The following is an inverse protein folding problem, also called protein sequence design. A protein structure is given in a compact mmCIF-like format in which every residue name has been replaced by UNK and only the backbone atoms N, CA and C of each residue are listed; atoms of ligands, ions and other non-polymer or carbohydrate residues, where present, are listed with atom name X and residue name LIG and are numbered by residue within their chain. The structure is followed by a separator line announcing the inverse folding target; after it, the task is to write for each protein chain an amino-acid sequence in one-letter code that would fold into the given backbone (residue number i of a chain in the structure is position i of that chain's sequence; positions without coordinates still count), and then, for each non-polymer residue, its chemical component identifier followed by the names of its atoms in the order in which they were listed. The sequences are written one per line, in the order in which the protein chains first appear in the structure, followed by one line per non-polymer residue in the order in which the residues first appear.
data_IF_985406062181
#
_entry.id   IF_985406062181
#
_cell.length_a   1.000
_cell.length_b   1.000
_cell.length_c   1.000
_cell.angle_alpha   90.00
_cell.angle_beta   90.00
_cell.angle_gamma   90.00
#
_symmetry.space_group_name_H-M   'P 1'
#
loop_
_entity.id
_entity.type
_entity.pdbx_description
1 polymer ?
#
# COMPACT_ATOMS: atom_id res chain seq x y z
N UNK A 1 4.85 -37.85 -49.76
CA UNK A 1 5.17 -38.85 -50.85
C UNK A 1 6.57 -39.32 -49.94
N UNK A 2 6.93 -40.57 -50.11
CA UNK A 2 7.95 -41.07 -49.12
C UNK A 2 9.01 -40.60 -49.52
N UNK A 3 10.54 -41.03 -48.48
CA UNK A 3 11.84 -41.14 -48.52
C UNK A 3 12.61 -41.66 -47.33
N UNK A 4 13.35 -42.59 -46.37
CA UNK A 4 13.63 -43.82 -46.46
C UNK A 4 13.39 -44.60 -45.16
N UNK A 5 13.71 -45.60 -45.02
CA UNK A 5 15.38 -46.68 -45.01
C UNK A 5 15.86 -46.24 -43.78
N UNK A 6 16.69 -47.27 -43.15
CA UNK A 6 17.06 -49.06 -42.94
C UNK A 6 16.55 -49.19 -40.93
N UNK A 7 16.35 -50.28 -41.28
CA UNK A 7 16.55 -51.37 -40.37
C UNK A 7 17.88 -51.39 -40.01
N UNK A 8 18.22 -51.86 -38.57
CA UNK A 8 18.81 -53.38 -37.90
C UNK A 8 18.76 -53.45 -36.57
N UNK A 9 18.71 -54.10 -35.36
CA UNK A 9 18.88 -54.70 -34.42
C UNK A 9 19.93 -54.74 -33.92
N UNK A 10 19.64 -55.45 -32.07
CA UNK A 10 20.34 -56.58 -31.33
C UNK A 10 20.86 -55.52 -30.52
N UNK A 11 20.59 -55.87 -28.87
CA UNK A 11 20.56 -56.24 -27.66
C UNK A 11 21.59 -56.59 -27.38
N UNK A 12 22.01 -55.82 -25.95
CA UNK A 12 22.60 -56.28 -24.76
C UNK A 12 22.06 -55.58 -23.87
N UNK A 13 21.68 -56.97 -23.01
CA UNK A 13 21.25 -56.65 -20.88
C UNK A 13 22.59 -55.62 -20.26
N UNK A 14 21.99 -54.87 -19.86
CA UNK A 14 22.73 -54.33 -18.51
C UNK A 14 21.94 -53.47 -17.25
N UNK A 15 21.94 -54.33 -16.13
CA UNK A 15 22.24 -53.53 -14.68
C UNK A 15 21.02 -52.66 -14.50
N UNK A 16 20.34 -52.84 -13.74
CA UNK A 16 19.49 -52.62 -12.66
C UNK A 16 20.64 -51.85 -11.06
N UNK A 17 20.74 -50.65 -11.41
CA UNK A 17 21.58 -49.92 -10.25
C UNK A 17 20.68 -49.09 -9.86
N UNK A 18 20.32 -49.10 -8.50
CA UNK A 18 19.45 -48.52 -7.55
C UNK A 18 19.80 -46.89 -7.51
N UNK A 19 19.26 -46.18 -7.98
CA UNK A 19 19.66 -44.44 -7.77
C UNK A 19 19.54 -44.22 -6.71
N UNK A 20 20.30 -43.84 -5.43
CA UNK A 20 20.39 -44.00 -4.31
C UNK A 20 19.47 -42.02 -4.02
N UNK A 21 18.11 -42.12 -3.15
CA UNK A 21 18.02 -40.73 -3.16
C UNK A 21 18.64 -39.62 -2.14
N UNK A 22 19.10 -38.24 -2.79
CA UNK A 22 19.48 -37.74 -1.86
C UNK A 22 18.56 -37.48 -0.49
N UNK A 23 19.82 -37.46 0.32
CA UNK A 23 19.35 -37.02 1.60
C UNK A 23 19.49 -35.68 1.74
N UNK A 24 18.56 -35.11 1.78
CA UNK A 24 18.27 -33.33 2.26
C UNK A 24 18.05 -33.58 3.81
N UNK A 25 19.43 -33.32 4.24
CA UNK A 25 19.77 -32.52 5.87
C UNK A 25 18.52 -31.77 6.08
N UNK A 26 18.16 -32.04 6.84
CA UNK A 26 17.08 -31.21 7.92
C UNK A 26 17.85 -29.50 7.95
N UNK A 27 17.10 -28.42 7.77
CA UNK A 27 17.97 -26.86 8.29
C UNK A 27 18.11 -26.68 9.21
N UNK A 28 18.74 -26.83 9.58
CA UNK A 28 19.52 -26.29 11.16
C UNK A 28 18.16 -25.35 11.79
N UNK A 29 17.75 -25.69 12.92
CA UNK A 29 16.75 -24.92 13.60
C UNK A 29 17.64 -24.58 14.98
N UNK A 30 18.07 -23.15 14.08
CA UNK A 30 18.42 -22.05 15.97
C UNK A 30 19.43 -21.22 15.58
N UNK A 31 18.66 -20.09 14.75
CA UNK A 31 19.80 -18.77 15.33
C UNK A 31 18.56 -17.77 14.99
N UNK A 32 18.02 -16.95 15.74
CA UNK A 32 16.79 -15.71 15.18
C UNK A 32 18.15 -14.60 14.47
N UNK A 33 17.53 -14.43 13.09
CA UNK A 33 17.98 -13.75 12.55
C UNK A 33 17.82 -12.56 12.82
N UNK A 34 19.05 -11.56 13.03
CA UNK A 34 18.95 -10.14 14.03
C UNK A 34 17.28 -9.60 12.77
N UNK A 35 16.75 -9.21 13.70
CA UNK A 35 15.42 -8.30 12.88
C UNK A 35 16.47 -7.06 12.60
N UNK A 36 16.44 -6.14 11.65
CA UNK A 36 16.83 -4.84 11.39
C UNK A 36 15.96 -4.06 12.09
N UNK A 37 17.17 -3.18 12.54
CA UNK A 37 16.53 -2.12 12.95
C UNK A 37 15.55 -1.47 12.34
N UNK A 38 13.90 -0.88 12.80
CA UNK A 38 13.50 -0.18 12.48
C UNK A 38 13.77 1.24 11.04
N UNK A 39 13.70 1.22 10.07
CA UNK A 39 14.15 2.67 9.74
C UNK A 39 14.12 3.86 9.94
N UNK A 40 15.17 4.57 9.95
CA UNK A 40 15.12 5.57 11.01
C UNK A 40 13.88 6.88 10.60
N UNK A 41 12.73 7.36 11.15
CA UNK A 41 12.18 7.75 10.88
C UNK A 41 12.21 9.44 9.97
N UNK A 42 11.59 9.43 9.02
CA UNK A 42 11.89 10.71 8.05
C UNK A 42 11.24 12.09 9.02
N UNK A 43 11.92 12.99 8.85
CA UNK A 43 11.45 14.80 9.29
C UNK A 43 10.19 15.11 8.64
N UNK A 44 10.17 15.09 7.23
CA UNK A 44 9.06 15.31 6.36
C UNK A 44 9.40 14.21 5.12
N UNK A 45 8.16 14.72 4.09
CA UNK A 45 8.57 14.08 2.77
C UNK A 45 9.10 14.31 2.14
N UNK A 46 9.72 15.77 2.21
CA UNK A 46 10.95 16.13 1.15
C UNK A 46 12.19 15.75 1.78
N UNK A 47 12.29 15.46 2.91
CA UNK A 47 13.65 15.01 3.90
C UNK A 47 13.46 13.34 3.17
N UNK A 48 12.03 12.76 3.48
CA UNK A 48 12.49 11.20 2.65
C UNK A 48 12.59 11.15 1.02
N UNK A 49 12.33 11.99 0.47
CA UNK A 49 13.11 12.41 -1.05
C UNK A 49 14.24 13.00 -1.49
N UNK A 50 14.66 13.40 -0.27
CA UNK A 50 16.19 13.92 -0.30
C UNK A 50 17.26 12.37 0.17
N UNK A 51 16.92 11.90 1.66
CA UNK A 51 17.74 10.14 1.63
C UNK A 51 17.49 10.06 0.49
N UNK A 52 16.56 9.64 -0.04
CA UNK A 52 16.28 8.57 -1.47
C UNK A 52 17.76 9.26 -2.49
N UNK A 53 17.14 10.50 -2.79
CA UNK A 53 18.31 10.85 -3.57
C UNK A 53 19.74 11.21 -3.23
N UNK A 54 19.89 11.16 -2.40
CA UNK A 54 21.38 10.79 -1.62
C UNK A 54 21.69 9.09 -1.33
N UNK A 55 21.05 8.60 -1.96
CA UNK A 55 21.25 6.93 -1.47
C UNK A 55 21.63 6.26 -0.30
N UNK A 56 20.78 7.18 0.66
CA UNK A 56 20.73 6.89 2.48
C UNK A 56 20.30 5.80 2.25
N UNK A 57 19.17 4.99 1.84
CA UNK A 57 18.21 4.78 2.00
C UNK A 57 18.03 2.88 1.31
N UNK A 58 19.28 3.28 0.34
CA UNK A 58 19.65 2.37 -0.93
C UNK A 58 20.50 2.30 -1.95
N UNK A 59 20.50 1.50 -3.23
CA UNK A 59 20.96 1.94 -4.37
C UNK A 59 20.64 3.44 -5.10
N UNK A 60 21.29 3.83 -5.69
CA UNK A 60 21.44 4.85 -5.97
C UNK A 60 20.29 5.39 -6.94
N UNK A 61 19.33 5.93 -6.98
CA UNK A 61 17.95 6.02 -7.53
C UNK A 61 18.57 6.36 -9.03
N UNK A 62 19.52 7.01 -9.59
CA UNK A 62 19.78 7.37 -11.24
C UNK A 62 20.41 5.84 -11.44
N UNK A 63 20.62 5.02 -10.70
CA UNK A 63 20.82 3.54 -11.81
C UNK A 63 19.88 2.65 -11.70
N UNK A 64 18.72 3.53 -11.86
CA UNK A 64 17.27 2.60 -11.39
C UNK A 64 16.19 2.89 -12.26
N UNK A 65 15.78 2.16 -13.25
CA UNK A 65 14.95 2.61 -14.31
C UNK A 65 13.51 2.04 -13.77
N UNK A 66 12.53 2.86 -14.22
CA UNK A 66 11.09 2.07 -14.20
C UNK A 66 10.79 1.36 -15.55
N UNK A 67 10.37 0.05 -15.31
CA UNK A 67 10.37 -1.23 -16.37
C UNK A 67 8.99 -1.03 -17.45
N UNK A 68 7.92 -0.77 -16.34
CA UNK A 68 6.67 -0.37 -16.95
C UNK A 68 6.47 0.56 -16.06
N UNK A 69 5.27 1.71 -16.89
CA UNK A 69 4.31 2.30 -16.19
C UNK A 69 2.99 2.19 -16.36
N UNK A 70 1.89 2.26 -16.00
CA UNK A 70 0.41 2.21 -15.92
C UNK A 70 -0.58 2.83 -15.59
N UNK A 71 -1.52 3.12 -16.04
CA UNK A 71 -2.70 4.15 -14.59
C UNK A 71 -4.04 2.70 -15.17
N UNK A 72 -4.62 2.56 -14.10
CA UNK A 72 -5.61 1.99 -13.96
C UNK A 72 -6.47 2.64 -13.16
N UNK A 73 -7.80 3.00 -14.46
CA UNK A 73 -8.84 3.72 -13.97
C UNK A 73 -10.40 2.40 -13.81
N UNK A 74 -10.77 2.65 -12.27
CA UNK A 74 -12.09 1.93 -12.25
C UNK A 74 -13.10 2.48 -11.71
N UNK A 75 -14.06 1.97 -11.71
CA UNK A 75 -15.63 2.24 -11.54
C UNK A 75 -16.16 1.03 -10.46
N UNK A 76 -17.14 2.04 -9.60
CA UNK A 76 -17.62 0.26 -8.68
C UNK A 76 -18.75 0.99 -8.31
N UNK A 77 -19.98 -0.05 -8.31
CA UNK A 77 -21.15 -0.30 -7.93
C UNK A 77 -21.42 -1.25 -7.09
N UNK A 78 -21.36 -1.58 -6.07
CA UNK A 78 -21.46 -2.95 -5.50
C UNK A 78 -22.92 -3.08 -4.48
N UNK A 79 -23.46 -4.10 -5.21
CA UNK A 79 -24.62 -4.96 -4.61
C UNK A 79 -25.07 -4.28 -3.37
N UNK A 80 -26.31 -4.35 -3.03
CA UNK A 80 -26.42 -3.58 -1.68
C UNK A 80 -25.76 -2.16 -1.47
N UNK A 81 -25.66 -1.64 -2.23
CA UNK A 81 -24.72 -0.23 -2.06
C UNK A 81 -25.96 0.68 -2.63
N UNK A 82 -25.98 2.16 -1.98
CA UNK A 82 -27.07 2.97 -3.07
C UNK A 82 -26.25 3.95 -4.32
N UNK A 83 -24.93 3.74 -3.58
CA UNK A 83 -23.99 4.52 -4.64
C UNK A 83 -22.43 3.80 -5.35
N UNK A 84 -21.71 5.03 -5.88
CA UNK A 84 -20.37 4.01 -6.54
C UNK A 84 -19.82 4.92 -6.74
N UNK A 85 -17.93 4.64 -6.59
CA UNK A 85 -16.96 5.88 -6.81
C UNK A 85 -16.55 4.85 -8.28
N UNK A 86 -15.63 6.39 -8.96
CA UNK A 86 -14.60 5.77 -9.80
C UNK A 86 -12.84 6.41 -9.33
N UNK A 87 -12.17 5.63 -9.45
CA UNK A 87 -10.96 5.91 -8.98
C UNK A 87 -9.85 5.64 -10.23
N UNK A 88 -8.76 6.34 -10.46
CA UNK A 88 -7.86 6.32 -11.00
C UNK A 88 -6.43 6.26 -10.37
N UNK A 89 -5.15 5.54 -10.36
CA UNK A 89 -4.05 5.15 -10.19
C UNK A 89 -2.53 4.88 -11.03
N UNK A 90 -2.26 5.82 -10.95
CA UNK A 90 -0.39 5.83 -11.29
C UNK A 90 -0.07 4.96 -10.49
N UNK A 91 0.82 4.08 -11.47
CA UNK A 91 1.57 2.52 -10.81
C UNK A 91 2.52 2.25 -11.71
N UNK A 92 3.89 2.33 -11.30
CA UNK A 92 5.08 1.92 -11.63
C UNK A 92 6.12 0.98 -10.97
N UNK A 93 6.06 0.18 -12.13
CA UNK A 93 6.89 -0.91 -11.85
C UNK A 93 8.65 -1.06 -11.85
N UNK A 94 9.04 -1.23 -10.41
CA UNK A 94 10.53 -1.12 -10.46
C UNK A 94 11.21 -2.63 -10.22
N UNK A 95 11.68 -3.23 -11.07
CA UNK A 95 12.01 -4.57 -10.90
C UNK A 95 10.70 -5.35 -10.38
N UNK A 96 10.79 -5.87 -9.17
CA UNK A 96 9.30 -6.99 -8.28
C UNK A 96 8.47 -5.93 -8.41
N UNK A 97 8.85 -4.70 -7.33
CA UNK A 97 7.85 -3.65 -6.81
C UNK A 97 7.27 -3.02 -8.10
N UNK A 98 5.96 -2.25 -7.65
CA UNK A 98 5.01 -1.71 -8.32
C UNK A 98 4.57 -0.50 -7.20
N UNK A 99 5.15 0.86 -7.22
CA UNK A 99 4.62 1.66 -6.55
C UNK A 99 3.52 2.61 -7.17
N UNK A 100 2.56 2.98 -6.56
CA UNK A 100 1.31 3.46 -6.78
C UNK A 100 0.75 5.10 -6.23
N UNK A 101 0.43 5.51 -6.86
CA UNK A 101 -0.42 6.97 -6.03
C UNK A 101 -1.71 7.16 -7.23
N UNK A 102 -3.19 7.45 -6.23
CA UNK A 102 -4.11 7.48 -6.67
C UNK A 102 -4.33 8.98 -7.30
N UNK A 103 -5.09 9.46 -8.34
CA UNK A 103 -5.46 10.73 -9.00
C UNK A 103 -6.77 10.85 -9.11
N UNK A 104 -7.35 11.65 -8.87
CA UNK A 104 -8.56 12.00 -9.73
C UNK A 104 -8.58 11.87 -11.11
N UNK A 105 -9.97 11.15 -11.01
CA UNK A 105 -9.93 10.67 -12.77
C UNK A 105 -9.76 11.62 -13.86
N UNK A 106 -8.79 11.47 -14.38
CA UNK A 106 -8.71 12.42 -15.37
C UNK A 106 -7.59 13.91 -15.13
N UNK A 107 -7.16 13.56 -13.89
CA UNK A 107 -6.66 14.48 -13.58
C UNK A 107 -4.81 13.88 -14.13
N UNK A 108 -4.53 12.74 -14.83
CA UNK A 108 -3.62 12.56 -15.01
C UNK A 108 -3.16 12.67 -16.59
N UNK A 109 -2.23 14.05 -16.95
CA UNK A 109 -2.33 14.25 -18.30
C UNK A 109 -1.81 12.84 -19.13
N UNK A 110 -2.41 13.45 -20.74
CA UNK A 110 -1.75 12.72 -21.70
C UNK A 110 -0.54 12.27 -21.91
N UNK A 111 0.17 11.02 -21.73
CA UNK A 111 1.32 10.77 -22.73
C UNK A 111 2.06 10.54 -20.97
N UNK A 112 1.48 11.04 -19.81
CA UNK A 112 2.72 10.72 -18.47
C UNK A 112 2.96 9.13 -18.07
N UNK A 113 2.31 8.82 -18.30
CA UNK A 113 2.30 6.94 -18.16
C UNK A 113 3.62 6.71 -19.24
N UNK A 114 3.64 7.28 -20.31
CA UNK A 114 4.73 6.64 -21.29
C UNK A 114 6.03 7.68 -20.82
N UNK A 115 5.82 9.18 -20.39
CA UNK A 115 6.47 9.55 -19.75
C UNK A 115 7.63 8.92 -18.61
N UNK A 116 7.07 8.00 -18.01
CA UNK A 116 7.73 7.63 -16.80
C UNK A 116 7.88 6.13 -17.10
N UNK A 117 7.89 5.28 -18.31
CA UNK A 117 8.14 4.17 -18.70
C UNK A 117 9.77 4.74 -19.20
N UNK A 118 10.83 3.57 -18.98
CA UNK A 118 12.28 3.52 -18.97
C UNK A 118 12.39 4.69 -18.13
N UNK A 119 11.69 5.54 -17.46
CA UNK A 119 12.68 6.75 -16.95
C UNK A 119 13.68 6.61 -15.36
N UNK A 120 14.31 7.31 -15.09
CA UNK A 120 15.27 6.88 -13.93
C UNK A 120 14.45 7.40 -12.90
N UNK A 121 14.21 6.92 -11.54
CA UNK A 121 13.65 6.84 -10.42
C UNK A 121 13.76 8.34 -10.27
N UNK A 122 15.63 8.98 -9.33
CA UNK A 122 15.74 9.57 -9.42
C UNK A 122 15.31 11.34 -10.07
N UNK A 123 15.37 11.18 -11.44
CA UNK A 123 14.51 11.92 -12.31
C UNK A 123 12.70 11.85 -12.27
N UNK A 124 12.02 11.07 -11.50
CA UNK A 124 10.86 11.00 -11.28
C UNK A 124 10.49 11.68 -10.03
N UNK A 125 11.35 11.27 -9.12
CA UNK A 125 11.32 12.30 -7.89
C UNK A 125 11.36 13.30 -7.89
N UNK A 126 12.12 13.89 -9.08
CA UNK A 126 12.37 15.34 -9.42
C UNK A 126 10.80 15.94 -10.18
N UNK A 127 10.19 15.19 -10.72
CA UNK A 127 8.99 15.03 -11.80
C UNK A 127 7.51 16.60 -11.04
N UNK A 128 7.72 17.22 -12.33
CA UNK A 128 6.33 18.45 -11.33
C UNK A 128 4.97 17.97 -11.59
N UNK A 129 4.77 16.61 -11.14
CA UNK A 129 3.69 16.11 -11.52
C UNK A 129 4.02 15.49 -9.25
N UNK A 130 3.55 15.78 -8.73
CA UNK A 130 3.28 14.47 -7.14
C UNK A 130 2.63 13.49 -7.46
N UNK A 131 1.57 13.13 -8.35
CA UNK A 131 1.27 12.18 -8.32
C UNK A 131 2.51 10.84 -8.92
N UNK A 132 3.28 11.39 -9.62
CA UNK A 132 4.53 10.73 -10.26
C UNK A 132 5.82 10.62 -9.36
N UNK A 133 5.86 11.89 -8.61
CA UNK A 133 6.68 12.16 -7.75
C UNK A 133 6.23 10.55 -6.67
N UNK A 134 5.07 10.15 -5.64
CA UNK A 134 4.82 9.39 -4.78
C UNK A 134 4.51 8.65 -5.29
N UNK A 135 4.33 7.73 -6.55
CA UNK A 135 4.42 6.89 -7.31
C UNK A 135 6.12 6.29 -7.65
N UNK A 136 6.88 6.76 -7.82
CA UNK A 136 7.91 6.60 -7.94
C UNK A 136 8.82 6.45 -6.59
N UNK A 137 8.41 7.03 -5.80
CA UNK A 137 8.71 6.71 -4.63
C UNK A 137 8.59 5.53 -3.38
N UNK A 138 7.41 5.68 -3.56
CA UNK A 138 6.44 4.44 -3.46
C UNK A 138 7.46 2.80 -4.11
N UNK A 139 7.40 2.99 -5.16
CA UNK A 139 8.28 1.79 -6.29
C UNK A 139 9.61 1.97 -5.41
N UNK A 140 10.45 2.79 -5.56
CA UNK A 140 11.56 2.36 -4.82
C UNK A 140 11.81 2.09 -3.25
N UNK A 141 10.67 2.56 -2.64
CA UNK A 141 10.77 2.15 -1.07
C UNK A 141 10.34 0.52 -1.32
N UNK A 142 9.71 0.30 -2.11
CA UNK A 142 8.94 -0.89 -1.92
C UNK A 142 10.03 -2.23 -2.59
N UNK A 143 11.17 -1.58 -3.66
CA UNK A 143 11.62 -2.21 -4.14
C UNK A 143 13.22 -2.32 -2.94
N UNK A 144 13.50 -1.41 -2.36
CA UNK A 144 14.32 -1.47 -1.32
C UNK A 144 14.35 -2.04 0.53
N UNK A 145 12.97 -1.85 0.35
CA UNK A 145 12.42 -2.29 1.87
C UNK A 145 10.83 -2.90 1.66
N UNK A 146 10.98 -4.05 1.29
CA UNK A 146 9.50 -4.91 0.75
C UNK A 146 8.56 -5.20 1.68
N UNK A 147 7.12 -5.65 2.07
CA UNK A 147 6.43 -5.61 3.60
C UNK A 147 6.93 -6.79 3.57
N UNK A 148 7.97 -7.05 4.96
CA UNK A 148 8.32 -8.44 5.26
C UNK A 148 7.85 -7.87 7.05
N UNK A 149 7.75 -9.12 7.90
CA UNK A 149 8.03 -8.88 9.17
C UNK A 149 9.46 -8.27 9.26
N UNK A 150 10.90 -8.71 8.53
CA UNK A 150 11.58 -8.22 8.70
C UNK A 150 12.02 -6.26 8.50
N UNK A 151 10.80 -5.99 8.27
CA UNK A 151 10.81 -4.63 7.74
C UNK A 151 10.04 -4.16 8.55
N UNK A 152 9.31 -4.48 9.17
CA UNK A 152 8.29 -4.39 10.31
C UNK A 152 6.62 -4.43 10.28
N UNK A 153 6.46 -4.75 8.56
CA UNK A 153 5.23 -5.43 8.34
C UNK A 153 4.64 -6.74 8.51
N UNK A 154 3.59 -6.30 9.56
CA UNK A 154 2.83 -7.57 10.09
C UNK A 154 1.63 -7.63 9.21
N UNK A 155 1.97 -8.82 8.23
CA UNK A 155 0.86 -9.53 7.61
C UNK A 155 -0.71 -9.68 7.83
N UNK A 156 -1.30 -9.18 7.31
CA UNK A 156 -2.77 -9.48 7.48
C UNK A 156 -3.95 -10.45 6.19
N UNK A 157 -4.06 -11.39 6.21
CA UNK A 157 -4.57 -11.94 5.22
C UNK A 157 -5.91 -11.47 4.60
N UNK A 158 -6.22 -11.42 3.58
CA UNK A 158 -7.50 -11.02 2.85
C UNK A 158 -8.02 -12.36 2.28
N UNK A 159 -9.38 -12.48 3.00
CA UNK A 159 -10.16 -14.25 2.62
C UNK A 159 -10.48 -13.63 0.63
N UNK A 160 -10.40 -14.45 -0.13
CA UNK A 160 -11.28 -14.49 -1.66
C UNK A 160 -12.74 -14.03 -1.05
N UNK A 161 -12.97 -13.35 -2.52
CA UNK A 161 -14.65 -12.84 -2.55
C UNK A 161 -14.88 -11.78 -3.68
N UNK A 162 -15.96 -11.49 -2.93
CA UNK A 162 -16.56 -10.35 -4.07
C UNK A 162 -15.91 -9.12 -3.25
N UNK A 163 -15.63 -7.66 -4.47
CA UNK A 163 -14.99 -6.42 -4.18
C UNK A 163 -15.75 -6.12 -3.05
N UNK A 164 -17.07 -6.34 -2.51
CA UNK A 164 -17.74 -5.52 -1.35
C UNK A 164 -17.06 -6.42 0.16
N UNK A 165 -16.72 -7.77 -0.48
CA UNK A 165 -16.74 -8.52 1.26
C UNK A 165 -15.45 -8.44 1.69
N UNK A 166 -14.70 -7.62 0.54
CA UNK A 166 -13.21 -7.62 0.46
C UNK A 166 -12.22 -6.13 0.93
N UNK A 167 -13.62 -5.50 0.55
CA UNK A 167 -13.51 -3.82 1.06
C UNK A 167 -13.88 -4.07 2.43
N UNK A 168 -14.73 -4.91 3.08
CA UNK A 168 -15.55 -4.65 4.13
C UNK A 168 -14.11 -5.39 4.95
N UNK A 169 -13.54 -6.31 4.93
CA UNK A 169 -12.98 -7.10 5.35
C UNK A 169 -11.29 -6.10 5.66
N UNK A 170 -10.99 -5.73 4.44
CA UNK A 170 -9.75 -4.34 4.63
C UNK A 170 -10.23 -3.31 5.84
N UNK A 171 -11.81 -2.82 5.48
CA UNK A 171 -12.36 -1.87 6.49
C UNK A 171 -11.78 -1.81 7.94
N UNK A 172 -12.51 -3.34 8.50
CA UNK A 172 -12.40 -4.12 9.70
C UNK A 172 -10.83 -3.93 9.99
N UNK A 173 -9.78 -4.44 9.33
CA UNK A 173 -8.81 -4.48 9.55
C UNK A 173 -8.00 -2.98 10.03
N UNK A 174 -8.41 -1.68 9.08
CA UNK A 174 -7.97 -0.41 9.06
C UNK A 174 -8.65 -0.34 10.25
N UNK A 175 -9.39 -0.32 10.72
CA UNK A 175 -10.05 0.28 12.13
C UNK A 175 -9.59 -0.34 13.15
N UNK A 176 -9.50 -1.43 13.31
CA UNK A 176 -8.69 -2.48 14.32
C UNK A 176 -7.03 -1.51 14.76
N UNK A 177 -6.61 -0.92 13.74
CA UNK A 177 -5.39 0.36 14.46
C UNK A 177 -5.91 1.04 14.94
N UNK A 178 -7.20 1.62 15.24
CA UNK A 178 -7.77 2.93 15.75
C UNK A 178 -7.19 2.63 17.25
N UNK A 179 -6.84 3.29 18.39
CA UNK A 179 -6.60 3.18 19.69
C UNK A 179 -7.65 4.21 20.26
N UNK A 180 -8.82 3.91 20.31
CA UNK A 180 -10.50 5.35 20.44
C UNK A 180 -11.48 4.50 21.76
N UNK A 181 -11.42 5.18 22.84
CA UNK A 181 -12.14 4.83 23.77
C UNK A 181 -13.52 5.20 23.73
N UNK A 182 -14.63 5.17 24.23
CA UNK A 182 -16.19 5.40 24.09
C UNK A 182 -16.29 6.80 23.87
N UNK A 183 -16.95 7.25 22.86
CA UNK A 183 -17.00 8.43 22.76
C UNK A 183 -16.38 9.13 22.13
N UNK A 184 -15.08 8.97 21.77
CA UNK A 184 -13.92 9.82 21.34
C UNK A 184 -14.56 9.60 19.32
N UNK A 185 -14.08 10.85 19.26
CA UNK A 185 -14.56 10.79 17.61
C UNK A 185 -13.30 10.88 16.98
N UNK A 186 -13.74 9.90 15.69
CA UNK A 186 -12.80 10.13 14.57
C UNK A 186 -13.07 10.43 13.72
N UNK A 187 -11.88 11.19 13.04
CA UNK A 187 -11.45 12.45 11.60
C UNK A 187 -11.37 11.22 10.51
N UNK A 188 -12.41 11.12 9.57
CA UNK A 188 -12.29 10.18 8.82
C UNK A 188 -12.08 10.98 6.79
N UNK A 189 -10.63 10.91 7.05
CA UNK A 189 -9.84 11.80 5.40
C UNK A 189 -10.12 10.63 4.13
N UNK A 190 -10.84 10.53 3.15
CA UNK A 190 -11.26 9.97 1.86
C UNK A 190 -12.24 9.10 2.69
N UNK A 191 -13.51 9.46 2.55
CA UNK A 191 -14.58 8.99 2.82
C UNK A 191 -14.55 7.40 1.94
N UNK A 192 -14.47 6.32 2.20
CA UNK A 192 -14.99 5.10 2.47
C UNK A 192 -15.82 4.28 2.52
N UNK A 193 -17.09 4.17 2.16
CA UNK A 193 -18.50 3.45 2.77
C UNK A 193 -17.99 2.49 4.01
N UNK A 194 -17.49 1.19 3.30
CA UNK A 194 -16.65 0.20 4.66
C UNK A 194 -16.24 0.61 5.66
N UNK A 195 -15.34 1.25 5.37
CA UNK A 195 -14.55 2.15 6.78
C UNK A 195 -15.08 2.71 7.50
N UNK A 196 -16.71 3.58 7.29
CA UNK A 196 -17.98 4.10 7.99
C UNK A 196 -18.66 3.30 8.63
N UNK A 197 -19.45 2.35 7.85
CA UNK A 197 -19.86 1.10 8.46
C UNK A 197 -19.15 0.48 9.43
N UNK A 198 -17.74 -0.44 9.29
CA UNK A 198 -16.70 -0.80 10.22
C UNK A 198 -16.84 0.39 11.65
N UNK A 199 -16.45 1.82 11.75
CA UNK A 199 -16.85 2.49 12.47
C UNK A 199 -17.90 2.41 13.78
N UNK A 200 -19.50 2.73 12.78
CA UNK A 200 -20.53 2.85 13.16
C UNK A 200 -21.10 1.15 13.60
N UNK A 201 -20.56 0.08 13.14
CA UNK A 201 -20.33 -0.80 14.05
C UNK A 201 -19.45 -1.58 15.07
N UNK A 202 -18.94 -0.74 15.09
CA UNK A 202 -18.29 -0.29 16.50
C UNK A 202 -18.54 0.69 17.66
N UNK A 203 -19.89 1.06 17.61
CA UNK A 203 -20.12 2.54 18.18
C UNK A 203 -18.98 3.78 17.92
N UNK A 204 -18.37 3.99 17.39
CA UNK A 204 -17.42 4.86 17.02
C UNK A 204 -17.77 6.33 15.96
N UNK A 205 -18.03 7.22 16.86
CA UNK A 205 -18.41 8.78 16.36
C UNK A 205 -17.19 9.01 15.47
N UNK A 206 -17.91 9.55 14.52
CA UNK A 206 -16.66 10.08 13.46
C UNK A 206 -17.18 11.30 12.46
N UNK A 207 -16.40 12.00 11.87
CA UNK A 207 -16.25 12.84 11.44
C UNK A 207 -16.08 12.55 9.98
N UNK A 208 -16.83 12.30 8.65
CA UNK A 208 -16.68 12.24 7.10
C UNK A 208 -15.87 13.14 6.57
N UNK A 209 -14.90 13.11 6.18
CA UNK A 209 -13.98 14.24 5.53
C UNK A 209 -13.64 13.75 4.03
N UNK A 210 -13.99 14.88 2.72
CA UNK A 210 -13.49 14.39 1.46
C UNK A 210 -13.45 15.62 1.00
N UNK A 211 -12.07 15.58 -0.45
CA UNK A 211 -12.35 17.06 -0.76
C UNK A 211 -13.34 17.40 -2.24
N UNK A 212 -14.13 16.14 -2.16
CA UNK A 212 -15.06 16.07 -3.13
C UNK A 212 -16.23 16.35 -2.64
N UNK A 213 -16.29 16.25 -1.15
CA UNK A 213 -17.75 16.63 -0.46
C UNK A 213 -18.60 15.71 -0.23
N UNK A 214 -20.02 16.34 -0.55
CA UNK A 214 -21.26 14.78 -0.82
C UNK A 214 -21.91 14.79 0.34
N UNK A 215 -22.58 13.44 0.46
CA UNK A 215 -23.00 12.97 1.28
C UNK A 215 -23.09 11.20 1.97
N UNK A 216 -22.84 10.83 2.91
CA UNK A 216 -22.34 9.67 2.79
C UNK A 216 -23.79 8.33 2.47
N UNK A 217 -23.19 7.07 2.30
CA UNK A 217 -24.56 6.12 2.63
C UNK A 217 -25.63 6.43 3.11
N UNK A 218 -25.34 6.97 4.67
CA UNK A 218 -26.48 6.91 5.36
C UNK A 218 -27.15 8.97 5.57
N UNK A 219 -26.70 9.18 4.83
CA UNK A 219 -27.17 10.65 4.08
C UNK A 219 -26.10 12.21 5.62
N UNK A 220 -25.31 11.47 6.04
CA UNK A 220 -23.98 12.37 6.87
C UNK A 220 -23.63 12.89 5.67
N UNK A 221 -23.67 14.76 6.48
CA UNK A 221 -22.90 15.47 5.14
C UNK A 221 -20.99 15.52 5.38
N UNK A 222 -20.23 15.03 4.31
CA UNK A 222 -19.01 14.97 3.98
C UNK A 222 -18.49 16.61 3.94
N UNK A 223 -17.95 16.52 5.28
CA UNK A 223 -16.86 17.93 5.42
C UNK A 223 -16.22 18.01 4.10
N UNK A 224 -15.53 19.26 4.01
CA UNK A 224 -14.61 19.59 2.58
C UNK A 224 -13.05 20.29 3.37
N UNK A 225 -13.30 20.48 4.28
CA UNK A 225 -11.81 20.92 5.23
C UNK A 225 -11.53 19.95 6.14
N UNK A 226 -10.72 19.17 6.25
CA UNK A 226 -9.69 18.44 7.39
C UNK A 226 -9.30 19.35 8.37
N UNK A 227 -8.55 20.58 7.83
CA UNK A 227 -8.09 21.43 8.86
C UNK A 227 -9.13 21.95 9.83
N UNK A 228 -10.03 22.33 9.59
CA UNK A 228 -11.10 22.81 10.55
C UNK A 228 -11.94 21.85 10.98
N UNK A 229 -11.50 20.17 10.98
CA UNK A 229 -12.22 19.22 12.14
C UNK A 229 -10.95 18.75 12.45
N UNK A 230 -9.79 18.96 12.32
CA UNK A 230 -8.71 18.78 13.62
C UNK A 230 -9.11 18.83 14.72
N UNK A 231 -9.74 19.94 15.03
CA UNK A 231 -9.95 20.40 16.47
C UNK A 231 -10.85 20.00 17.09
N UNK A 232 -11.98 19.07 16.27
CA UNK A 232 -13.31 18.35 16.74
C UNK A 232 -13.22 16.85 16.68
N UNK A 233 -12.01 16.48 16.15
CA UNK A 233 -11.86 14.85 16.87
C UNK A 233 -10.64 14.71 17.66
N UNK A 234 -10.44 13.56 18.16
CA UNK A 234 -9.51 12.85 19.28
C UNK A 234 -8.61 12.19 18.23
N UNK A 235 -8.67 11.34 16.88
CA UNK A 235 -8.04 10.72 16.39
C UNK A 235 -8.49 11.10 14.83
N UNK A 236 -7.39 10.39 13.92
CA UNK A 236 -7.38 10.64 12.72
C UNK A 236 -6.62 9.17 12.00
N UNK A 237 -8.09 9.29 10.85
CA UNK A 237 -8.29 8.10 10.11
C UNK A 237 -7.63 8.79 8.51
N UNK A 238 -6.40 8.45 8.10
CA UNK A 238 -6.29 9.33 6.78
C UNK A 238 -5.80 8.22 5.51
N UNK A 239 -6.32 8.29 4.22
CA UNK A 239 -6.20 7.92 3.06
C UNK A 239 -4.54 8.17 2.57
N UNK A 240 -4.17 7.14 1.93
CA UNK A 240 -2.94 7.69 1.46
C UNK A 240 -2.82 8.07 0.32
N UNK A 241 -3.92 9.26 -0.27
CA UNK A 241 -3.84 9.74 -1.55
C UNK A 241 -3.80 11.47 -0.61
N UNK A 242 -3.48 11.35 0.47
CA UNK A 242 -2.89 13.00 1.28
C UNK A 242 -1.87 12.93 0.62
N UNK A 243 -0.85 12.39 0.62
CA UNK A 243 0.70 12.33 -0.45
C UNK A 243 0.03 13.35 -1.56
N UNK A 244 -0.28 12.54 -2.53
CA UNK A 244 -0.85 13.18 -3.55
C UNK A 244 -1.50 14.04 -4.03
N UNK A 245 -2.20 14.48 -3.20
CA UNK A 245 -2.65 16.38 -3.16
C UNK A 245 -2.25 17.49 -2.03
N UNK A 246 -0.84 16.50 -1.45
CA UNK A 246 0.02 17.48 -0.53
C UNK A 246 -0.58 18.09 0.47
N UNK A 247 -1.48 17.28 1.38
CA UNK A 247 -2.55 17.66 2.67
C UNK A 247 -1.38 16.76 4.12
N UNK A 248 -1.15 15.88 3.17
CA UNK A 248 -0.35 14.96 4.53
C UNK A 248 0.49 15.85 5.38
N UNK A 249 1.33 16.47 5.06
CA UNK A 249 2.64 17.31 5.85
C UNK A 249 1.75 17.32 6.54
N UNK A 250 0.72 18.79 6.53
CA UNK A 250 0.04 19.84 7.82
C UNK A 250 -0.68 18.37 8.55
N UNK A 251 -1.52 17.68 8.31
CA UNK A 251 -1.95 16.40 8.97
C UNK A 251 -1.02 15.86 9.88
N UNK A 252 0.01 15.25 9.43
CA UNK A 252 1.13 14.69 9.88
C UNK A 252 2.08 15.61 11.53
N UNK A 253 2.27 16.89 10.99
CA UNK A 253 2.04 18.10 11.78
C UNK A 253 1.41 18.47 12.90
N UNK A 254 0.17 18.61 12.52
CA UNK A 254 -0.86 18.72 13.56
C UNK A 254 -0.53 17.40 14.70
N UNK A 255 -0.94 15.86 14.03
CA UNK A 255 -1.04 14.65 14.60
C UNK A 255 0.38 14.44 16.24
N UNK A 256 1.79 14.95 15.26
CA UNK A 256 2.57 15.29 16.10
C UNK A 256 2.56 16.11 17.34
N UNK A 257 2.35 17.69 17.13
CA UNK A 257 2.16 18.33 18.13
C UNK A 257 1.16 18.66 18.64
N UNK A 258 -0.09 17.55 18.70
CA UNK A 258 -0.97 17.22 19.59
C UNK A 258 -1.02 16.64 19.98
N UNK A 259 -0.08 15.15 19.54
CA UNK A 259 -0.64 13.89 20.48
C UNK A 259 -1.32 13.07 19.37
N UNK A 260 -2.30 13.77 18.66
CA UNK A 260 -3.12 12.89 18.25
C UNK A 260 -3.13 11.97 17.57
N UNK A 261 -3.56 10.88 17.69
CA UNK A 261 -3.26 9.12 16.49
C UNK A 261 -3.76 9.64 15.62
N UNK A 262 -2.71 9.48 14.54
CA UNK A 262 -3.33 9.12 13.09
C UNK A 262 -2.64 7.88 12.35
N UNK A 263 -4.11 7.41 11.70
CA UNK A 263 -3.72 6.17 10.84
C UNK A 263 -3.52 6.46 9.63
N UNK A 264 -2.85 5.74 9.05
CA UNK A 264 -3.22 5.48 7.88
C UNK A 264 -3.52 4.26 6.97
N UNK A 265 -4.56 4.77 5.99
CA UNK A 265 -4.90 3.23 5.12
C UNK A 265 -4.46 3.51 3.46
N UNK A 266 -3.36 3.02 3.07
CA UNK A 266 -2.68 3.23 1.82
C UNK A 266 -2.80 2.48 0.90
N UNK A 267 -3.18 2.59 -0.15
CA UNK A 267 -2.78 1.54 -1.85
C UNK A 267 -2.20 2.99 -1.94
N UNK A 268 -2.22 4.75 -1.64
CA UNK A 268 -0.92 5.35 -2.20
C UNK A 268 -0.22 5.61 -1.45
N UNK A 269 1.05 5.31 -1.65
CA UNK A 269 2.41 5.28 -0.60
C UNK A 269 2.26 4.27 0.36
N UNK A 270 1.91 3.33 0.05
CA UNK A 270 2.07 2.14 1.07
C UNK A 270 3.63 1.70 1.85
N UNK A 271 4.94 1.69 0.96
CA UNK A 271 5.90 2.05 1.91
C UNK A 271 6.58 3.25 1.62
N UNK A 272 5.76 4.21 1.59
CA UNK A 272 6.03 5.46 1.76
C UNK A 272 5.93 5.89 2.94
N UNK A 273 4.68 5.64 3.58
CA UNK A 273 3.69 6.15 5.33
C UNK A 273 4.45 4.94 6.17
N UNK A 274 5.16 3.86 6.06
CA UNK A 274 5.41 3.69 7.20
C UNK A 274 7.20 4.09 7.71
N UNK A 275 8.14 4.99 6.97
CA UNK A 275 8.53 6.05 7.13
C UNK A 275 8.42 7.11 8.32
N UNK A 276 7.21 7.22 8.55
CA UNK A 276 6.29 8.16 9.33
C UNK A 276 6.06 8.15 10.64
N UNK A 277 6.08 6.41 10.53
CA UNK A 277 5.96 5.91 12.28
C UNK A 277 6.47 6.35 13.35
N UNK A 278 6.19 6.83 14.63
CA UNK A 278 6.62 7.90 15.76
C UNK A 278 6.99 9.09 15.70
N UNK A 279 7.20 9.48 13.85
CA UNK A 279 7.28 10.71 13.70
C UNK A 279 5.59 11.61 12.92
N UNK A 280 5.01 11.24 14.00
CA UNK A 280 3.43 11.40 13.62
C UNK A 280 2.62 11.12 13.09
N UNK A 281 2.99 9.80 12.70
CA UNK A 281 2.29 8.55 11.74
C UNK A 281 2.51 7.62 13.10
N UNK A 282 0.94 7.52 13.74
CA UNK A 282 0.90 6.44 14.84
C UNK A 282 1.08 4.49 13.92
N UNK A 283 0.10 4.47 13.47
CA UNK A 283 -0.19 3.55 12.43
C UNK A 283 -0.40 3.51 10.67
N UNK A 284 -0.08 2.22 9.96
CA UNK A 284 -0.53 2.36 8.51
C UNK A 284 -0.66 0.81 8.30
N UNK A 285 -1.77 0.78 7.75
CA UNK A 285 -2.53 -0.40 7.31
C UNK A 285 -2.17 -0.02 5.41
N UNK A 286 -0.81 -0.62 5.36
CA UNK A 286 -0.37 -0.76 3.82
C UNK A 286 -0.78 -1.83 3.00
N UNK A 287 -1.41 -1.31 1.58
CA UNK A 287 -1.89 -2.41 0.69
C UNK A 287 -1.37 -2.45 -0.52
N UNK A 288 -0.19 -3.02 -0.62
CA UNK A 288 0.82 -2.87 -2.22
C UNK A 288 -0.33 -3.55 -3.46
N UNK A 289 0.20 -2.86 -4.84
CA UNK A 289 -0.63 -3.44 -5.80
C UNK A 289 -0.08 -5.44 -6.01
N UNK A 290 -0.70 -5.84 -6.37
CA UNK A 290 -2.39 -5.77 -6.77
C UNK A 290 -3.25 -5.66 -5.59
N UNK A 291 -3.96 -4.70 -5.90
CA UNK A 291 -5.03 -3.75 -5.28
C UNK A 291 -6.31 -4.94 -4.64
N UNK A 292 -6.84 -5.31 -3.23
CA UNK A 292 -8.00 -6.14 -3.29
C UNK A 292 -8.98 -6.09 -4.27
N UNK A 293 -9.36 -4.79 -4.98
CA UNK A 293 -10.61 -4.57 -6.19
C UNK A 293 -10.00 -5.16 -7.37
N UNK A 294 -8.75 -5.37 -8.08
CA UNK A 294 -8.28 -5.88 -8.93
C UNK A 294 -8.84 -7.56 -9.39
N UNK A 295 -8.88 -8.45 -8.15
CA UNK A 295 -8.61 -9.46 -8.31
C UNK A 295 -9.72 -9.98 -7.06
N UNK A 296 -10.53 -11.34 -7.54
CA UNK A 296 -11.80 -11.76 -6.68
C UNK A 296 -10.87 -12.76 -5.90
N UNK A 297 -9.48 -13.19 -5.53
CA UNK A 297 -8.65 -14.27 -5.09
C UNK A 297 -8.14 -13.48 -3.93
N UNK A 298 -7.89 -14.18 -2.56
CA UNK A 298 -6.90 -14.14 -1.46
C UNK A 298 -6.24 -12.95 -2.00
N UNK A 299 -5.91 -12.03 -0.94
CA UNK A 299 -4.50 -10.84 -1.16
C UNK A 299 -4.11 -10.83 0.95
N UNK A 300 -2.67 -9.71 0.67
CA UNK A 300 -2.75 -9.58 1.94
C UNK A 300 -2.09 -7.99 2.14
N UNK A 301 -2.91 -7.44 3.18
CA UNK A 301 -2.63 -5.88 3.59
C UNK A 301 -1.29 -6.28 4.68
N UNK A 302 -0.50 -5.32 4.72
CA UNK A 302 0.42 -5.40 5.90
C UNK A 302 -0.09 -3.91 6.69
N UNK A 303 0.34 -4.37 8.32
CA UNK A 303 0.06 -3.25 9.21
C UNK A 303 1.12 -2.76 9.83
N UNK A 304 1.22 -1.62 10.10
CA UNK A 304 2.42 -1.25 11.06
C UNK A 304 2.21 -0.35 12.17
N UNK A 305 2.86 -0.46 13.09
CA UNK A 305 2.55 0.59 14.50
C UNK A 305 1.79 0.18 15.00
N UNK A 306 1.67 -1.19 14.80
CA UNK A 306 0.62 -2.34 16.08
C UNK A 306 1.51 -3.10 16.83
N UNK A 307 1.17 -2.72 18.48
CA UNK A 307 1.84 -3.68 18.99
C UNK A 307 1.39 -5.05 19.04
N UNK A 308 2.76 -6.37 18.71
CA UNK A 308 1.86 -7.32 18.68
C UNK A 308 1.04 -7.74 19.66
N UNK A 309 0.35 -8.30 20.02
CA UNK A 309 -0.83 -9.41 20.14
C UNK A 309 0.33 -10.93 20.32
N UNK A 310 1.00 -11.13 21.20
CA UNK A 310 1.13 -11.73 21.79
C UNK A 310 0.24 -12.82 21.69
N UNK A 311 0.44 -13.86 20.72
CA UNK A 311 -0.28 -15.34 20.43
C UNK A 311 -0.25 -16.11 21.48
#
# INVERSE_FOLDING_TARGET
MRAGIDAQPSSTTRDTDAIGSPSYGAPDATSPVPVPAPAPASASYDDLVRRVLGAELGPDPRGLRIAVAFSTSQAVRHDGRRGGYRNEVLSLRLGRAVGSCAVEPGALPDGAVDDCAGAEVARLLEHPLPPVRVAALDAYLMHVRPHTPQNGALPRPLPAGSSLEKSRERARAVVELLDVGPGQTVLVIGVVNSLLEALRSRGVPYIPCDLKGGTTEWGEQVATDAHAELDRCDAVLASGMALGNGSFEPLREHALRTGKQLVMFAQTGSAVLPYFLGAGVSAVCAEPYPFFWLDGGPGVIHRYGCAEAAL
#
